data_IF_925261854933
#
_entry.id   IF_925261854933
#
_cell.length_a   1.000
_cell.length_b   1.000
_cell.length_c   1.000
_cell.angle_alpha   90.00
_cell.angle_beta   90.00
_cell.angle_gamma   90.00
#
_symmetry.space_group_name_H-M   'P 1'
#
loop_
_entity.id
_entity.type
_entity.pdbx_description
1 polymer ?
#
# COMPACT_ATOMS: atom_id res chain seq x y z
N UNK A 1 -6.50 17.10 -0.36
CA UNK A 1 -7.18 16.61 0.12
C UNK A 1 -7.93 16.95 1.19
N UNK A 2 -8.80 17.10 1.78
CA UNK A 2 -9.56 17.07 3.47
C UNK A 2 -8.94 16.14 3.98
N UNK A 3 -8.61 15.90 5.53
CA UNK A 3 -8.14 15.26 6.09
C UNK A 3 -9.25 15.91 7.56
N UNK A 4 -9.47 14.31 8.39
CA UNK A 4 -10.32 13.96 9.34
C UNK A 4 -9.43 13.62 10.47
N UNK A 5 -9.78 14.13 11.30
CA UNK A 5 -8.66 13.30 12.89
C UNK A 5 -9.49 13.33 13.88
N UNK A 6 -10.43 11.88 14.38
CA UNK A 6 -11.15 11.24 15.12
C UNK A 6 -10.00 11.54 16.59
N UNK A 7 -10.58 12.26 17.31
CA UNK A 7 -9.87 12.16 18.84
C UNK A 7 -10.17 11.35 19.61
N UNK A 8 -10.13 11.18 20.74
CA UNK A 8 -10.57 10.43 22.13
C UNK A 8 -12.09 8.69 21.50
N UNK A 9 -11.08 8.03 20.30
CA UNK A 9 -11.71 7.01 20.08
C UNK A 9 -11.12 5.94 21.44
N UNK A 10 -12.55 5.34 21.78
CA UNK A 10 -12.28 4.57 22.79
C UNK A 10 -11.40 3.29 22.48
N UNK A 11 -10.75 2.60 23.64
CA UNK A 11 -9.97 1.65 23.37
C UNK A 11 -11.02 0.23 23.17
N UNK A 12 -12.07 -0.14 23.14
CA UNK A 12 -12.88 -1.11 22.64
C UNK A 12 -13.08 -1.07 20.92
N UNK A 13 -13.63 -0.01 20.54
CA UNK A 13 -13.66 0.67 19.33
C UNK A 13 -12.74 0.63 18.78
N UNK A 14 -11.12 1.27 19.22
CA UNK A 14 -10.14 1.00 18.56
C UNK A 14 -9.56 -0.43 18.41
N UNK A 15 -9.63 -1.46 19.47
CA UNK A 15 -9.19 -2.59 19.09
C UNK A 15 -10.55 -3.65 18.31
N UNK A 16 -11.70 -3.28 18.54
CA UNK A 16 -12.40 -3.71 17.08
C UNK A 16 -12.17 -3.31 15.63
N UNK A 17 -11.64 -2.20 15.70
CA UNK A 17 -11.17 -2.23 14.35
C UNK A 17 -10.43 -2.23 13.97
N UNK A 18 -9.38 -2.68 14.82
CA UNK A 18 -7.89 -2.80 14.40
C UNK A 18 -8.07 -4.71 13.88
N UNK A 19 -9.24 -5.87 15.05
CA UNK A 19 -9.67 -7.07 14.62
C UNK A 19 -10.19 -7.09 13.44
N UNK A 20 -11.34 -6.16 13.00
CA UNK A 20 -12.07 -6.12 11.95
C UNK A 20 -11.14 -5.84 10.32
N UNK A 21 -10.18 -4.86 10.83
CA UNK A 21 -9.42 -4.76 9.61
C UNK A 21 -8.79 -5.75 9.58
N UNK A 22 -7.81 -6.49 10.15
CA UNK A 22 -7.23 -7.95 10.03
C UNK A 22 -7.93 -8.72 9.31
N UNK A 23 -9.04 -9.01 9.78
CA UNK A 23 -9.95 -9.80 9.02
C UNK A 23 -10.40 -10.14 7.86
N UNK A 24 -11.04 -8.55 7.41
CA UNK A 24 -10.87 -8.14 5.84
C UNK A 24 -9.59 -7.56 4.97
N UNK A 25 -8.56 -7.99 5.63
CA UNK A 25 -7.09 -8.02 5.26
C UNK A 25 -7.27 -6.48 4.69
N UNK A 26 -7.79 -5.53 5.30
CA UNK A 26 -6.93 -4.25 4.66
C UNK A 26 -6.96 -3.37 5.53
N UNK A 27 -6.53 -2.24 5.32
CA UNK A 27 -5.84 -0.69 6.48
C UNK A 27 -7.07 -0.23 7.42
N UNK A 28 -6.99 0.02 8.39
CA UNK A 28 -7.78 0.44 9.56
C UNK A 28 -8.24 1.73 8.84
N UNK A 29 -7.89 2.86 8.10
CA UNK A 29 -8.43 3.46 7.36
C UNK A 29 -8.75 3.33 6.73
N UNK A 30 -8.77 2.35 5.58
CA UNK A 30 -9.43 1.34 4.18
C UNK A 30 -10.70 1.17 4.91
N UNK A 31 -10.84 0.47 5.42
CA UNK A 31 -12.03 -0.25 6.91
C UNK A 31 -13.04 1.25 7.18
N UNK A 32 -12.33 2.35 7.90
CA UNK A 32 -12.92 3.53 8.18
C UNK A 32 -13.68 4.07 7.17
N UNK A 33 -13.06 4.61 5.95
CA UNK A 33 -13.66 5.12 4.75
C UNK A 33 -14.83 4.22 4.11
N UNK A 34 -14.48 2.84 3.86
CA UNK A 34 -15.86 2.01 3.37
C UNK A 34 -17.05 2.40 4.44
N UNK A 35 -16.82 2.21 5.93
CA UNK A 35 -17.67 2.09 6.59
C UNK A 35 -19.02 3.51 6.18
N UNK A 36 -17.89 4.59 6.53
CA UNK A 36 -18.60 5.72 6.22
C UNK A 36 -19.01 6.14 5.05
N UNK A 37 -18.38 5.85 3.98
CA UNK A 37 -19.24 5.48 2.34
C UNK A 37 -20.46 4.93 2.28
N UNK A 38 -20.42 3.61 3.16
CA UNK A 38 -21.54 2.51 3.30
C UNK A 38 -22.75 3.59 4.12
N UNK A 39 -22.42 3.60 5.20
CA UNK A 39 -23.53 4.74 5.91
C UNK A 39 -24.25 5.90 5.13
N UNK A 40 -23.29 6.77 4.35
CA UNK A 40 -23.99 7.64 3.44
C UNK A 40 -24.04 7.14 2.13
N UNK A 41 -24.41 5.85 2.08
CA UNK A 41 -25.13 5.34 0.40
C UNK A 41 -23.81 5.65 -0.78
N UNK A 42 -23.15 5.47 -0.43
CA UNK A 42 -21.76 6.00 -1.41
C UNK A 42 -20.89 5.38 -1.66
N UNK A 43 -20.59 4.64 -3.22
CA UNK A 43 -19.97 3.19 -3.65
C UNK A 43 -18.55 3.19 -3.15
N UNK A 44 -18.44 2.39 -2.54
CA UNK A 44 -17.07 1.85 -1.82
C UNK A 44 -15.85 1.27 -2.89
N UNK A 45 -15.25 2.22 -3.26
CA UNK A 45 -14.40 1.73 -4.28
C UNK A 45 -12.94 1.00 -3.96
N UNK A 46 -13.45 -0.26 -4.02
CA UNK A 46 -12.02 -1.30 -3.85
C UNK A 46 -11.19 -0.88 -5.07
N UNK A 47 -10.49 -0.04 -5.58
CA UNK A 47 -9.17 0.02 -6.40
C UNK A 47 -7.99 0.18 -4.97
N UNK A 48 -7.00 -1.04 -5.03
CA UNK A 48 -5.65 -0.24 -5.03
C UNK A 48 -5.66 0.82 -5.85
N UNK A 49 -5.70 2.21 -5.41
CA UNK A 49 -5.42 3.19 -6.87
C UNK A 49 -4.44 2.94 -8.17
N UNK A 50 -4.47 2.68 -8.57
CA UNK A 50 -3.64 2.69 -9.86
C UNK A 50 -2.45 3.87 -10.00
N UNK A 51 -2.37 4.87 -8.88
CA UNK A 51 -1.24 5.21 -8.56
C UNK A 51 -0.22 5.31 -9.06
N UNK A 52 0.58 3.91 -9.08
CA UNK A 52 1.61 3.41 -9.70
C UNK A 52 1.45 3.45 -11.59
N UNK A 53 0.38 3.20 -12.06
CA UNK A 53 0.12 2.97 -13.45
C UNK A 53 0.64 3.45 -14.35
N UNK A 54 0.42 4.99 -14.00
CA UNK A 54 1.75 6.02 -14.68
C UNK A 54 3.24 6.15 -15.05
N UNK A 55 3.41 5.00 -14.15
CA UNK A 55 4.86 4.41 -13.86
C UNK A 55 4.77 3.22 -14.72
N UNK A 56 3.87 1.95 -14.86
CA UNK A 56 4.08 0.70 -15.39
C UNK A 56 4.26 1.03 -17.07
N UNK A 57 4.99 0.06 -18.00
CA UNK A 57 5.67 -0.06 -18.79
C UNK A 57 6.25 1.13 -19.79
N UNK A 58 6.78 1.79 -18.83
CA UNK A 58 7.20 3.14 -19.70
C UNK A 58 8.76 2.75 -20.19
N UNK A 59 9.32 1.66 -20.18
CA UNK A 59 10.82 1.49 -20.54
C UNK A 59 10.19 0.30 -22.03
N UNK A 60 11.46 1.00 -22.77
CA UNK A 60 11.75 0.19 -24.28
C UNK A 60 12.02 -1.33 -23.23
N UNK A 61 11.65 -2.38 -24.47
CA UNK A 61 12.65 -4.01 -24.69
C UNK A 61 14.31 -3.33 -24.00
N UNK A 62 14.68 -2.62 -25.08
CA UNK A 62 15.89 -2.20 -24.87
C UNK A 62 16.33 -1.36 -23.70
N UNK A 63 15.67 -0.55 -23.35
CA UNK A 63 15.91 -0.02 -21.98
C UNK A 63 16.06 -0.80 -21.05
N UNK A 64 14.85 -1.50 -20.69
CA UNK A 64 15.15 -2.94 -20.01
C UNK A 64 15.97 -4.16 -20.13
N UNK A 65 16.83 -4.45 -21.23
CA UNK A 65 17.40 -4.97 -21.24
C UNK A 65 19.42 -4.70 -20.96
N UNK A 66 19.44 -2.95 -21.03
CA UNK A 66 20.40 -2.49 -20.85
C UNK A 66 20.42 -1.85 -19.45
N UNK A 67 19.43 -1.72 -18.82
CA UNK A 67 19.22 -1.77 -17.07
C UNK A 67 19.61 -3.22 -16.35
N UNK A 68 18.91 -4.54 -17.20
CA UNK A 68 19.03 -5.26 -16.49
C UNK A 68 20.62 -6.10 -16.71
N UNK A 69 21.40 -5.31 -17.94
CA UNK A 69 22.62 -5.98 -17.77
C UNK A 69 23.31 -5.42 -16.71
N UNK A 70 23.38 -3.63 -16.89
CA UNK A 70 23.99 -2.98 -15.99
C UNK A 70 23.82 -3.33 -13.81
N UNK A 71 22.91 -4.17 -14.05
CA UNK A 71 22.56 -4.71 -12.65
C UNK A 71 22.97 -6.07 -12.34
N UNK A 72 23.54 -6.45 -13.37
CA UNK A 72 24.31 -7.84 -12.85
C UNK A 72 25.12 -7.89 -11.95
N UNK A 73 25.78 -6.98 -11.85
CA UNK A 73 26.78 -7.23 -10.37
C UNK A 73 26.22 -6.85 -9.43
N UNK A 74 25.30 -6.12 -9.13
CA UNK A 74 24.04 -5.60 -7.99
C UNK A 74 22.67 -6.79 -7.50
N UNK A 75 22.92 -8.06 -7.99
CA UNK A 75 22.32 -9.02 -7.91
C UNK A 75 22.84 -10.38 -6.95
N UNK A 76 24.29 -10.03 -6.75
CA UNK A 76 25.05 -11.15 -5.94
C UNK A 76 25.52 -10.36 -4.77
N UNK A 77 24.81 -10.96 -3.61
CA UNK A 77 24.76 -10.53 -2.49
C UNK A 77 25.95 -11.28 -2.07
N UNK A 78 26.95 -10.05 -1.72
CA UNK A 78 27.99 -10.83 -0.94
C UNK A 78 27.69 -10.81 0.62
N UNK A 79 28.34 -12.03 1.03
CA UNK A 79 28.12 -12.45 2.56
C UNK A 79 29.03 -11.47 3.18
N UNK A 80 30.40 -10.66 3.14
CA UNK A 80 31.10 -10.41 3.87
C UNK A 80 30.52 -8.86 3.94
N UNK A 81 30.02 -8.43 2.75
CA UNK A 81 29.58 -6.52 3.00
C UNK A 81 28.23 -6.61 4.05
N UNK A 82 28.18 -7.68 4.80
CA UNK A 82 26.82 -7.53 6.10
C UNK A 82 27.66 -8.27 7.24
N UNK A 83 29.22 -8.12 7.71
CA UNK A 83 30.01 -8.58 8.64
C UNK A 83 30.79 -7.17 9.17
N UNK A 84 30.41 -7.38 10.09
CA UNK A 84 31.35 -6.00 10.89
C UNK A 84 32.81 -6.15 11.39
#
# INVERSE_FOLDING_TARGET
MSSITIHAIDDVLNARLTQESRRQKKSKNQLIKELLAREMGLPTEQGYADDYREFCGLWTAEEAQQFTAAQGENRTVNPEDWQE
#
